data_IF_688964450129
#
_entry.id   IF_688964450129
#
_cell.length_a   1.000
_cell.length_b   1.000
_cell.length_c   1.000
_cell.angle_alpha   90.00
_cell.angle_beta   90.00
_cell.angle_gamma   90.00
#
_symmetry.space_group_name_H-M   'P 1'
#
loop_
_entity.id
_entity.type
_entity.pdbx_description
1 polymer ?
#
# COMPACT_ATOMS: atom_id res chain seq x y z
N UNK A 1 -24.91 -51.03 -66.40
CA UNK A 1 -23.80 -49.79 -65.82
C UNK A 1 -24.45 -48.40 -65.89
N UNK A 2 -25.52 -48.81 -65.20
CA UNK A 2 -26.59 -47.56 -64.73
C UNK A 2 -27.17 -47.00 -63.68
N UNK A 3 -27.21 -46.33 -62.64
CA UNK A 3 -27.85 -45.73 -62.62
C UNK A 3 -27.79 -44.63 -61.82
N UNK A 4 -27.60 -43.13 -61.38
CA UNK A 4 -28.13 -42.14 -61.34
C UNK A 4 -29.40 -42.25 -60.38
N UNK A 5 -29.59 -41.28 -59.40
CA UNK A 5 -30.52 -40.27 -59.02
C UNK A 5 -31.80 -40.60 -58.79
N UNK A 6 -31.98 -39.77 -57.35
CA UNK A 6 -33.55 -39.06 -57.32
C UNK A 6 -35.04 -39.86 -57.38
N UNK A 7 -35.75 -39.89 -56.62
CA UNK A 7 -36.96 -38.94 -55.93
C UNK A 7 -37.64 -39.81 -54.95
N UNK A 8 -38.84 -38.16 -53.80
CA UNK A 8 -40.12 -38.04 -53.59
C UNK A 8 -40.39 -39.34 -52.19
N UNK A 9 -40.79 -39.01 -50.72
CA UNK A 9 -42.22 -38.03 -50.42
C UNK A 9 -43.10 -38.81 -50.00
N UNK A 10 -43.54 -38.77 -48.91
CA UNK A 10 -44.75 -38.65 -48.57
C UNK A 10 -44.91 -39.30 -46.20
N UNK A 11 -45.29 -38.54 -46.02
CA UNK A 11 -46.39 -37.45 -45.40
C UNK A 11 -47.49 -38.75 -44.20
N UNK A 12 -47.33 -37.67 -43.42
CA UNK A 12 -48.79 -38.34 -42.51
C UNK A 12 -48.45 -38.94 -41.22
N UNK A 13 -48.54 -38.30 -39.99
CA UNK A 13 -49.80 -37.68 -39.12
C UNK A 13 -50.69 -39.20 -38.82
N UNK A 14 -50.45 -38.97 -36.89
CA UNK A 14 -50.81 -39.41 -36.03
C UNK A 14 -51.51 -38.08 -35.04
N UNK A 15 -52.79 -38.08 -35.05
CA UNK A 15 -53.50 -36.93 -33.92
C UNK A 15 -53.83 -37.28 -32.77
N UNK A 16 -53.38 -36.51 -32.27
CA UNK A 16 -54.35 -36.31 -30.95
C UNK A 16 -54.55 -37.26 -30.08
N UNK A 17 -54.71 -36.73 -28.29
CA UNK A 17 -55.34 -36.34 -26.86
C UNK A 17 -54.96 -35.85 -25.90
N UNK A 18 -55.13 -34.81 -25.31
CA UNK A 18 -54.65 -34.66 -23.79
C UNK A 18 -55.19 -33.21 -23.99
N UNK A 19 -56.04 -32.39 -23.37
CA UNK A 19 -56.49 -31.06 -22.93
C UNK A 19 -56.26 -30.45 -21.79
N UNK A 20 -55.49 -29.35 -21.78
CA UNK A 20 -55.67 -28.77 -20.34
C UNK A 20 -55.08 -28.30 -19.09
N UNK A 21 -54.19 -27.59 -18.76
CA UNK A 21 -54.78 -26.22 -17.83
C UNK A 21 -53.29 -25.99 -17.53
N UNK A 22 -52.86 -24.47 -17.35
CA UNK A 22 -53.56 -23.28 -16.91
C UNK A 22 -53.37 -22.10 -17.19
N UNK A 23 -54.34 -21.24 -17.24
CA UNK A 23 -54.15 -19.78 -17.52
C UNK A 23 -53.06 -19.11 -17.11
N UNK A 24 -52.10 -17.83 -17.68
CA UNK A 24 -51.52 -16.95 -17.21
C UNK A 24 -51.23 -15.62 -18.04
N UNK A 25 -51.83 -14.50 -18.08
CA UNK A 25 -52.11 -13.51 -19.04
C UNK A 25 -50.81 -13.10 -18.84
N UNK A 26 -49.47 -12.11 -19.86
CA UNK A 26 -48.69 -11.19 -19.69
C UNK A 26 -48.89 -10.75 -21.05
N UNK A 27 -49.23 -9.22 -21.51
CA UNK A 27 -48.94 -8.39 -22.30
C UNK A 27 -47.09 -7.65 -22.74
N UNK A 28 -47.26 -8.02 -23.92
CA UNK A 28 -46.44 -6.59 -24.71
C UNK A 28 -44.95 -6.14 -24.01
N UNK A 29 -44.20 -6.50 -24.51
CA UNK A 29 -43.16 -5.46 -25.31
C UNK A 29 -41.77 -6.48 -25.79
N UNK A 30 -41.67 -6.04 -26.90
CA UNK A 30 -40.19 -6.34 -27.36
C UNK A 30 -39.70 -5.12 -26.98
N UNK A 31 -38.46 -5.65 -26.33
CA UNK A 31 -37.71 -4.55 -25.69
C UNK A 31 -36.20 -4.83 -26.80
N UNK A 32 -36.83 -3.62 -27.34
CA UNK A 32 -35.20 -3.24 -28.17
C UNK A 32 -34.45 -3.27 -27.21
N UNK A 33 -32.69 -4.06 -27.85
CA UNK A 33 -31.90 -4.36 -27.11
C UNK A 33 -30.94 -3.38 -27.36
N UNK A 34 -30.08 -2.31 -26.06
CA UNK A 34 -29.48 -1.41 -26.62
C UNK A 34 -28.76 -1.85 -27.10
N UNK A 35 -28.07 -1.26 -28.66
CA UNK A 35 -26.80 -0.96 -28.90
C UNK A 35 -25.64 -0.69 -27.92
N UNK A 36 -25.17 -2.23 -27.91
CA UNK A 36 -23.75 -1.77 -27.22
C UNK A 36 -22.85 -0.91 -27.78
N UNK A 37 -22.64 0.14 -26.51
CA UNK A 37 -21.82 1.26 -27.06
C UNK A 37 -20.15 0.82 -27.36
N UNK A 38 -19.44 1.55 -28.78
CA UNK A 38 -18.55 0.89 -29.54
C UNK A 38 -17.31 1.12 -27.70
N UNK A 39 -16.88 -0.48 -27.79
CA UNK A 39 -15.42 -0.48 -27.39
C UNK A 39 -14.70 -0.16 -25.94
N UNK A 40 -15.56 -0.06 -24.72
CA UNK A 40 -14.24 -0.04 -23.67
C UNK A 40 -13.07 -0.96 -24.22
N UNK A 41 -12.22 -0.90 -24.24
CA UNK A 41 -10.88 -1.50 -24.37
C UNK A 41 -10.35 -1.76 -22.90
N UNK A 42 -10.94 -2.93 -22.75
CA UNK A 42 -10.39 -3.81 -21.10
C UNK A 42 -8.96 -3.90 -21.26
N UNK A 43 -7.92 -2.31 -20.72
CA UNK A 43 -6.69 -2.23 -20.99
C UNK A 43 -6.40 -3.54 -19.94
N UNK A 44 -5.60 -4.70 -20.08
CA UNK A 44 -5.15 -5.85 -18.99
C UNK A 44 -4.53 -5.11 -17.90
N UNK A 45 -4.52 -5.92 -16.69
CA UNK A 45 -3.61 -4.47 -15.75
C UNK A 45 -2.74 -5.91 -15.65
N UNK A 46 -1.08 -5.25 -15.31
CA UNK A 46 -1.15 -4.10 -15.35
C UNK A 46 -1.07 -2.92 -16.61
N UNK A 47 -1.17 -1.78 -16.51
CA UNK A 47 -1.31 -0.49 -17.80
C UNK A 47 0.36 -1.48 -18.36
N UNK A 48 0.51 -0.52 -19.99
CA UNK A 48 1.76 -1.27 -20.68
C UNK A 48 2.74 -0.61 -20.21
N UNK A 49 3.72 -0.62 -19.71
CA UNK A 49 4.63 0.00 -19.33
C UNK A 49 4.45 0.25 -18.13
N UNK A 50 3.97 -0.27 -17.28
CA UNK A 50 3.84 0.03 -15.76
C UNK A 50 5.06 -0.57 -15.34
N UNK A 51 6.20 0.24 -14.86
CA UNK A 51 7.36 -0.75 -13.94
C UNK A 51 7.65 -0.06 -12.92
N UNK A 52 8.52 -0.15 -11.96
CA UNK A 52 9.65 0.35 -11.20
C UNK A 52 10.69 1.38 -11.48
N UNK A 53 10.96 1.73 -10.93
CA UNK A 53 11.31 2.95 -11.26
C UNK A 53 13.19 2.61 -11.49
N UNK A 54 13.79 2.55 -12.75
CA UNK A 54 14.89 2.53 -12.97
C UNK A 54 15.76 3.45 -12.44
N UNK A 55 17.14 3.00 -12.11
CA UNK A 55 18.38 3.58 -11.77
C UNK A 55 17.94 4.62 -10.51
N UNK A 56 17.13 3.61 -9.70
CA UNK A 56 17.48 3.71 -8.18
C UNK A 56 18.49 3.88 -7.14
N UNK A 57 18.73 5.05 -6.19
CA UNK A 57 19.47 4.78 -5.19
C UNK A 57 18.65 4.45 -4.06
N UNK A 58 19.37 3.27 -3.54
CA UNK A 58 18.46 2.93 -2.14
C UNK A 58 19.46 3.60 -1.21
N UNK A 59 20.33 3.85 -1.03
CA UNK A 59 21.18 4.94 -0.13
C UNK A 59 20.89 6.08 -0.46
N UNK A 60 20.56 7.04 -1.03
CA UNK A 60 19.45 8.43 -1.05
C UNK A 60 18.69 8.02 -0.54
N UNK A 61 17.89 7.00 -1.13
CA UNK A 61 16.26 6.75 -0.67
C UNK A 61 15.89 6.98 0.66
N UNK A 62 17.30 5.81 1.86
CA UNK A 62 16.72 5.97 2.81
C UNK A 62 17.53 6.86 3.83
N UNK A 63 18.19 7.88 3.57
CA UNK A 63 19.21 8.89 3.98
C UNK A 63 18.17 9.85 5.00
N UNK A 64 17.01 9.88 4.75
CA UNK A 64 15.97 10.72 5.79
C UNK A 64 14.76 9.86 6.16
N UNK A 65 13.82 10.10 7.05
CA UNK A 65 12.37 9.50 6.78
C UNK A 65 11.58 10.34 6.15
N UNK A 66 10.67 9.25 5.68
CA UNK A 66 9.42 9.24 4.68
C UNK A 66 7.83 9.66 5.32
N UNK A 67 7.88 10.92 5.01
CA UNK A 67 6.23 11.10 5.68
C UNK A 67 5.57 10.88 4.60
N UNK A 68 4.12 10.24 5.03
CA UNK A 68 3.18 9.40 3.74
C UNK A 68 2.04 10.92 3.87
N UNK A 69 2.09 11.24 2.24
CA UNK A 69 0.81 12.34 2.42
C UNK A 69 -0.12 12.07 1.88
N UNK A 70 -0.29 10.67 1.19
CA UNK A 70 -1.23 10.15 0.82
C UNK A 70 -1.09 8.41 0.74
N UNK A 71 -2.25 7.47 1.18
CA UNK A 71 -1.50 6.09 1.09
C UNK A 71 -3.62 5.11 0.78
N UNK A 72 -3.77 4.06 0.69
CA UNK A 72 -4.16 3.76 0.80
C UNK A 72 -4.59 2.79 1.87
N UNK A 73 -5.43 2.42 2.70
CA UNK A 73 -5.95 1.49 3.81
C UNK A 73 -5.43 0.16 3.94
N UNK A 74 -4.40 -0.23 4.66
CA UNK A 74 -4.27 -1.45 4.88
C UNK A 74 -4.91 -2.25 5.84
N UNK A 75 -5.01 -4.00 5.75
CA UNK A 75 -5.36 -4.63 6.81
C UNK A 75 -4.60 -4.54 7.97
N UNK A 76 -3.64 -4.35 7.83
CA UNK A 76 -2.89 -3.87 8.97
C UNK A 76 -2.55 -2.12 9.66
N UNK A 77 -2.63 -1.87 8.83
CA UNK A 77 -3.01 -0.08 9.34
C UNK A 77 -4.23 0.53 8.56
N UNK A 78 -5.35 0.28 9.41
CA UNK A 78 -6.51 1.00 9.12
C UNK A 78 -6.57 2.31 9.56
N UNK A 79 -7.70 3.33 8.48
CA UNK A 79 -7.52 4.87 8.41
C UNK A 79 -7.44 5.61 9.92
N UNK A 80 -8.07 4.67 11.38
CA UNK A 80 -8.26 5.51 12.00
C UNK A 80 -6.48 5.56 12.36
N UNK A 81 -5.16 5.42 11.85
CA UNK A 81 -4.26 4.94 12.44
C UNK A 81 -3.68 5.64 11.19
N UNK A 82 -3.96 6.44 10.00
CA UNK A 82 -3.05 7.15 8.97
C UNK A 82 -2.50 8.39 9.62
N UNK A 83 -2.80 9.05 10.50
CA UNK A 83 -2.18 10.20 11.12
C UNK A 83 -0.77 10.22 11.46
N UNK A 84 0.26 11.33 11.07
CA UNK A 84 1.59 11.51 11.01
C UNK A 84 2.16 10.55 10.74
N UNK A 85 2.03 9.60 9.60
CA UNK A 85 2.58 8.94 9.48
C UNK A 85 3.90 8.55 8.60
N UNK A 86 4.95 8.42 9.18
CA UNK A 86 6.93 8.00 9.07
C UNK A 86 6.70 7.19 8.41
N UNK A 87 8.09 6.71 7.55
CA UNK A 87 8.87 5.39 7.62
C UNK A 87 10.24 5.33 7.69
N UNK A 88 11.41 5.10 8.32
CA UNK A 88 12.30 4.98 8.25
C UNK A 88 13.02 3.75 7.88
N UNK A 89 14.32 3.76 7.30
CA UNK A 89 14.87 2.60 7.23
C UNK A 89 16.04 2.07 7.77
N UNK A 90 16.79 1.64 8.09
CA UNK A 90 18.02 1.18 8.98
C UNK A 90 18.78 0.03 7.87
N UNK A 91 19.98 0.33 7.63
CA UNK A 91 20.41 -0.95 6.55
C UNK A 91 20.51 -2.18 7.68
N UNK A 92 20.77 -3.29 7.28
CA UNK A 92 21.02 -3.94 8.35
C UNK A 92 22.77 -4.46 8.37
N UNK A 93 22.99 -3.91 7.28
CA UNK A 93 24.77 -3.81 6.94
C UNK A 93 24.93 -2.24 5.95
N UNK A 94 25.11 -1.45 6.85
CA UNK A 94 25.97 -0.54 6.77
C UNK A 94 26.68 -0.14 5.61
N UNK A 95 27.29 -1.28 5.09
CA UNK A 95 28.52 -1.30 4.30
C UNK A 95 27.58 -1.56 3.16
N UNK A 96 26.53 -1.96 2.77
CA UNK A 96 25.48 -2.82 1.78
C UNK A 96 23.97 -2.44 2.00
N UNK A 97 23.42 -1.49 2.04
CA UNK A 97 21.87 -1.40 2.26
C UNK A 97 21.60 -2.38 0.95
N UNK A 98 21.88 -3.23 0.19
CA UNK A 98 21.14 -3.64 -0.76
C UNK A 98 20.44 -5.14 0.12
N UNK A 99 21.93 -5.53 0.94
CA UNK A 99 21.81 -6.69 1.70
C UNK A 99 20.09 -6.52 2.59
N UNK A 100 19.71 -5.77 2.77
CA UNK A 100 18.30 -5.31 3.82
C UNK A 100 18.11 -4.40 4.31
N UNK A 101 16.91 -4.07 4.69
CA UNK A 101 16.81 -2.75 5.76
C UNK A 101 15.85 -3.08 6.44
N UNK A 102 16.08 -2.60 8.09
CA UNK A 102 15.00 -2.74 8.62
C UNK A 102 13.94 -1.33 8.43
N UNK A 103 13.14 -2.12 8.63
CA UNK A 103 11.39 -0.94 8.25
C UNK A 103 10.96 -0.52 9.60
N UNK A 104 11.07 0.68 10.11
CA UNK A 104 10.20 1.38 11.15
C UNK A 104 8.95 2.00 10.86
N UNK A 105 7.92 1.54 10.85
CA UNK A 105 7.03 2.87 10.58
C UNK A 105 6.42 3.12 12.20
N UNK A 106 5.85 4.72 11.86
CA UNK A 106 4.95 5.21 12.92
C UNK A 106 4.29 5.94 12.25
N UNK A 107 3.17 6.19 13.11
CA UNK A 107 1.72 6.60 13.35
C UNK A 107 0.97 7.01 14.36
N UNK A 108 0.05 7.43 14.06
CA UNK A 108 -1.23 8.22 15.40
C UNK A 108 -2.27 7.36 15.32
N UNK A 109 -3.02 6.98 16.21
CA UNK A 109 -4.32 6.63 16.33
C UNK A 109 -5.23 7.59 16.67
N UNK A 110 -6.50 7.59 15.79
CA UNK A 110 -7.50 8.56 15.99
C UNK A 110 -7.09 10.41 16.35
N UNK A 111 -5.85 10.66 15.67
CA UNK A 111 -5.97 11.95 15.34
C UNK A 111 -4.26 12.46 15.27
N UNK A 112 -3.82 13.46 14.82
CA UNK A 112 -2.40 13.68 15.08
C UNK A 112 -1.94 14.29 16.43
N UNK A 113 -2.93 14.23 17.71
CA UNK A 113 -2.47 14.21 18.84
C UNK A 113 -3.37 13.01 19.95
N UNK A 114 -3.27 11.94 18.55
CA UNK A 114 -3.63 10.61 19.17
C UNK A 114 -2.30 9.61 19.78
N UNK A 115 -2.89 8.73 20.14
CA UNK A 115 -2.12 7.38 20.39
C UNK A 115 -1.03 7.48 19.55
N UNK A 116 0.57 7.39 19.86
CA UNK A 116 1.72 6.90 19.08
C UNK A 116 1.85 5.10 18.14
N UNK A 117 1.34 5.41 17.68
CA UNK A 117 1.50 3.00 17.16
C UNK A 117 2.94 3.44 16.34
N UNK A 118 3.84 2.30 16.52
CA UNK A 118 5.16 2.18 16.01
C UNK A 118 5.20 0.36 15.66
N UNK A 119 5.78 0.27 14.55
CA UNK A 119 6.09 -1.33 14.07
C UNK A 119 7.54 -1.59 15.45
N UNK A 120 8.33 -0.07 15.75
CA UNK A 120 9.45 -0.62 17.11
C UNK A 120 9.00 -1.44 18.61
N UNK A 121 7.53 -1.36 18.66
CA UNK A 121 7.44 -2.49 20.04
C UNK A 121 6.79 -3.73 19.42
N UNK A 122 6.30 -3.79 17.94
CA UNK A 122 5.87 -5.00 17.37
C UNK A 122 7.13 -6.33 16.03
N UNK A 123 6.61 -7.08 15.98
CA UNK A 123 7.72 -7.97 15.37
C UNK A 123 7.88 -7.19 13.92
N UNK A 124 9.52 -7.21 14.04
CA UNK A 124 10.08 -5.89 13.21
C UNK A 124 9.87 -5.96 12.06
N UNK A 125 9.47 -5.41 11.25
CA UNK A 125 9.66 -5.13 9.71
C UNK A 125 10.87 -5.34 8.81
N UNK A 126 11.09 -6.08 7.82
CA UNK A 126 12.18 -5.83 7.09
C UNK A 126 11.78 -5.89 5.22
N UNK A 127 12.89 -5.11 4.88
CA UNK A 127 12.74 -5.28 3.43
C UNK A 127 13.83 -5.85 2.80
N UNK A 128 13.90 -6.66 1.66
CA UNK A 128 14.67 -7.54 1.15
C UNK A 128 15.12 -6.76 -0.56
N UNK A 129 15.96 -6.89 -1.24
CA UNK A 129 16.62 -6.34 -2.54
C UNK A 129 16.74 -7.53 -3.23
N UNK A 130 15.33 -8.33 -3.73
CA UNK A 130 15.01 -9.97 -4.13
C UNK A 130 16.38 -9.69 -5.51
N UNK A 131 16.74 -8.76 -6.48
CA UNK A 131 16.88 -8.79 -7.59
C UNK A 131 17.91 -7.48 -7.56
N UNK A 132 19.26 -7.10 -7.34
CA UNK A 132 20.08 -6.02 -6.69
C UNK A 132 20.14 -5.46 -8.16
N UNK A 133 19.77 -5.71 -9.59
CA UNK A 133 19.88 -5.11 -10.78
C UNK A 133 18.87 -4.16 -11.05
N UNK A 134 17.75 -4.52 -10.07
CA UNK A 134 16.01 -3.87 -10.08
C UNK A 134 15.72 -3.16 -8.25
N UNK A 135 16.62 -2.38 -8.00
CA UNK A 135 16.72 -2.05 -6.56
C UNK A 135 15.67 -1.23 -5.91
N UNK A 136 14.83 -0.81 -6.87
CA UNK A 136 13.30 0.12 -6.77
C UNK A 136 12.15 -1.35 -6.62
N UNK A 137 12.50 -2.60 -6.70
CA UNK A 137 11.59 -3.83 -6.58
C UNK A 137 12.10 -4.34 -5.05
N UNK A 138 11.62 -3.88 -4.13
CA UNK A 138 11.71 -4.31 -2.90
C UNK A 138 10.62 -5.68 -2.34
N UNK A 139 11.25 -6.00 -1.72
CA UNK A 139 10.00 -7.12 -0.40
C UNK A 139 10.01 -6.78 0.76
N UNK A 140 9.13 -6.73 1.25
CA UNK A 140 8.59 -6.19 2.13
C UNK A 140 7.45 -7.08 3.05
N UNK A 141 8.01 -7.43 4.46
CA UNK A 141 7.51 -8.69 5.23
C UNK A 141 8.63 -8.32 6.48
N UNK A 142 7.44 -9.51 7.45
CA UNK A 142 7.63 -9.31 9.12
C UNK A 142 9.22 -10.19 8.68
N UNK A 143 9.67 -9.82 9.65
CA UNK A 143 11.11 -10.57 10.04
C UNK A 143 11.22 -11.82 10.76
N UNK A 144 11.39 -13.17 10.51
CA UNK A 144 11.60 -14.20 10.84
C UNK A 144 13.54 -14.02 11.97
N UNK A 145 13.20 -14.49 13.28
CA UNK A 145 14.23 -14.32 14.28
C UNK A 145 15.35 -14.88 13.41
N UNK A 146 16.57 -14.30 13.17
CA UNK A 146 17.87 -14.97 12.64
C UNK A 146 18.28 -15.50 11.27
N UNK A 147 16.95 -14.61 10.76
CA UNK A 147 16.84 -14.96 9.07
C UNK A 147 16.27 -13.44 8.50
N UNK A 148 16.84 -12.48 9.14
CA UNK A 148 16.37 -11.20 8.41
C UNK A 148 16.75 -10.55 6.90
N UNK A 149 18.05 -11.34 6.68
CA UNK A 149 19.10 -10.63 5.51
C UNK A 149 18.53 -11.82 4.85
N UNK A 150 17.80 -12.69 4.70
CA UNK A 150 17.66 -13.59 3.77
C UNK A 150 16.72 -13.41 2.77
N UNK A 151 16.87 -13.14 1.45
CA UNK A 151 15.69 -13.24 0.45
C UNK A 151 14.44 -14.31 0.97
N UNK A 152 13.08 -13.88 0.91
CA UNK A 152 11.90 -15.09 1.23
C UNK A 152 11.84 -15.89 2.58
N UNK A 153 12.58 -15.37 3.70
CA UNK A 153 12.56 -15.87 4.66
C UNK A 153 11.65 -14.89 5.67
N UNK A 154 11.09 -13.71 4.94
CA UNK A 154 10.07 -13.03 5.67
C UNK A 154 8.63 -13.38 5.91
N UNK A 155 7.93 -13.35 6.52
CA UNK A 155 6.50 -13.93 6.87
C UNK A 155 5.94 -12.79 6.24
N UNK A 156 4.61 -13.43 5.67
CA UNK A 156 3.67 -12.31 4.75
C UNK A 156 4.17 -11.06 4.18
N UNK A 157 5.49 -11.69 3.16
CA UNK A 157 6.00 -10.38 2.14
C UNK A 157 5.19 -10.10 1.35
N UNK A 158 5.34 -9.18 0.95
CA UNK A 158 4.56 -8.51 -0.59
C UNK A 158 5.53 -7.61 -1.13
N UNK A 159 5.34 -7.42 -2.48
CA UNK A 159 6.09 -6.20 -3.39
C UNK A 159 6.08 -5.02 -2.47
N UNK A 160 7.26 -4.13 -2.06
CA UNK A 160 7.07 -2.61 -2.62
C UNK A 160 7.91 -2.09 -3.36
N UNK A 161 7.25 -2.05 -4.38
CA UNK A 161 7.90 -1.09 -5.59
C UNK A 161 7.78 0.76 -5.88
N UNK A 162 9.02 1.37 -5.69
CA UNK A 162 9.22 2.67 -5.45
C UNK A 162 8.94 2.72 -6.93
N UNK A 163 8.11 3.15 -7.71
CA UNK A 163 7.67 3.32 -9.40
C UNK A 163 7.57 4.98 -9.87
N UNK A 164 8.09 5.78 -9.17
CA UNK A 164 8.37 6.94 -9.44
C UNK A 164 9.16 8.02 -8.22
N UNK A 165 10.18 8.58 -8.34
CA UNK A 165 10.43 9.39 -7.36
C UNK A 165 11.34 10.44 -8.09
N UNK A 166 11.29 11.85 -7.10
CA UNK A 166 12.06 12.68 -7.72
C UNK A 166 12.69 13.58 -6.68
N UNK A 167 14.15 14.53 -7.08
CA UNK A 167 14.80 15.22 -6.74
C UNK A 167 14.78 16.48 -5.90
N UNK A 168 15.00 16.88 -4.95
CA UNK A 168 14.78 18.45 -4.23
C UNK A 168 15.73 19.18 -4.35
N UNK A 169 15.78 20.49 -4.48
CA UNK A 169 16.18 21.39 -4.72
C UNK A 169 18.33 20.98 -4.18
N UNK A 170 18.03 20.52 -2.77
CA UNK A 170 19.43 20.18 -2.07
C UNK A 170 19.96 19.10 -2.92
N UNK A 171 19.46 18.28 -3.60
CA UNK A 171 19.94 17.03 -4.08
C UNK A 171 19.49 15.93 -3.11
N UNK A 172 19.32 14.22 -3.28
CA UNK A 172 18.81 13.18 -3.08
C UNK A 172 17.00 13.15 -3.37
N UNK A 173 16.63 12.37 -2.61
CA UNK A 173 15.12 12.40 -3.34
C UNK A 173 14.31 13.16 -1.87
N UNK A 174 12.84 14.09 -2.85
CA UNK A 174 12.38 14.60 -1.91
C UNK A 174 10.71 14.33 -1.91
N UNK A 175 10.29 13.52 -2.74
CA UNK A 175 9.29 12.58 -2.99
C UNK A 175 9.40 11.15 -3.47
N UNK A 176 8.30 10.43 -3.55
CA UNK A 176 8.41 9.12 -4.34
C UNK A 176 7.06 8.55 -4.10
N UNK A 177 6.29 7.51 -4.95
CA UNK A 177 5.35 7.13 -5.15
C UNK A 177 5.41 5.52 -5.19
N UNK A 178 5.06 4.89 -4.20
CA UNK A 178 5.24 3.63 -4.14
C UNK A 178 3.81 2.32 -4.25
N UNK A 179 4.05 1.34 -4.89
CA UNK A 179 3.00 0.25 -5.27
C UNK A 179 2.97 -0.75 -4.10
N UNK A 180 2.09 -1.96 -4.19
CA UNK A 180 2.56 -2.83 -3.49
C UNK A 180 2.80 -4.10 -4.63
N UNK A 181 3.73 -3.33 -6.09
CA UNK A 181 3.93 -4.09 -7.10
C UNK A 181 2.88 -3.45 -8.41
N UNK A 182 2.76 -4.68 -9.40
CA UNK A 182 1.29 -4.25 -10.29
C UNK A 182 0.26 -4.13 -10.21
N UNK A 183 -0.66 -2.84 -10.52
CA UNK A 183 -1.78 -3.68 -10.69
C UNK A 183 -2.29 -4.65 -10.93
N UNK A 184 -3.43 -5.27 -10.32
CA UNK A 184 -3.66 -6.94 -10.94
C UNK A 184 -5.26 -6.95 -11.46
N UNK A 185 -6.11 -5.43 -11.03
CA UNK A 185 -7.51 -5.76 -11.40
C UNK A 185 -8.28 -4.16 -12.06
N UNK A 186 -8.93 -4.75 -12.66
CA UNK A 186 -9.19 -3.67 -13.60
C UNK A 186 -10.50 -3.07 -12.71
N UNK A 187 -10.61 -1.46 -12.56
CA UNK A 187 -11.76 -0.52 -12.09
C UNK A 187 -12.34 0.05 -13.00
N UNK A 188 -13.38 1.17 -12.42
CA UNK A 188 -13.98 1.82 -13.73
C UNK A 188 -12.86 3.06 -14.29
N UNK A 189 -12.34 3.15 -13.59
CA UNK A 189 -11.35 4.33 -14.79
C UNK A 189 -9.84 4.63 -14.08
N UNK A 190 -9.59 2.73 -14.28
CA UNK A 190 -8.59 2.16 -14.46
C UNK A 190 -8.06 1.26 -14.12
N UNK A 191 -6.69 0.58 -13.97
CA UNK A 191 -6.45 -0.51 -13.11
C UNK A 191 -6.84 -0.30 -11.52
N UNK A 192 -6.90 -1.14 -10.85
CA UNK A 192 -6.72 -0.98 -8.87
C UNK A 192 -5.92 -2.00 -8.61
N UNK A 193 -5.68 -2.04 -7.55
CA UNK A 193 -4.83 -2.93 -6.51
C UNK A 193 -5.53 -4.30 -6.30
N UNK A 194 -5.86 -5.21 -6.33
CA UNK A 194 -6.92 -6.41 -5.97
C UNK A 194 -7.19 -6.10 -4.61
N UNK A 195 -6.49 -5.77 -3.52
CA UNK A 195 -6.94 -5.38 -2.02
C UNK A 195 -7.40 -3.87 -1.56
N UNK A 196 -7.89 -3.63 -2.34
CA UNK A 196 -8.51 -2.13 -2.31
C UNK A 196 -10.43 -2.73 -2.55
N UNK A 197 -10.98 -2.97 -1.34
CA UNK A 197 -12.65 -3.30 -1.45
C UNK A 197 -12.97 -2.14 -1.80
N UNK A 198 -14.29 -2.04 -2.19
CA UNK A 198 -14.82 -0.57 -2.05
C UNK A 198 -15.69 -0.27 -1.15
N UNK A 199 -14.64 0.41 -0.20
CA UNK A 199 -15.00 0.57 1.06
C UNK A 199 -15.25 2.36 1.21
N UNK A 200 -16.22 2.94 1.81
CA UNK A 200 -16.22 4.63 1.95
C UNK A 200 -15.15 5.66 1.98
N UNK A 201 -15.82 6.58 1.15
CA UNK A 201 -14.65 7.62 0.99
C UNK A 201 -14.37 7.80 2.33
N UNK A 202 -13.02 8.36 2.91
CA UNK A 202 -12.63 8.68 4.34
C UNK A 202 -13.20 9.86 4.41
N UNK A 203 -13.70 9.99 5.86
CA UNK A 203 -14.76 11.22 6.40
C UNK A 203 -14.11 12.22 6.25
N UNK A 204 -15.10 13.26 5.64
CA UNK A 204 -14.13 14.75 5.12
C UNK A 204 -13.27 15.21 6.69
N UNK A 205 -12.10 15.22 6.30
CA UNK A 205 -10.62 15.35 7.06
C UNK A 205 -10.99 16.54 7.64
N UNK A 206 -10.98 16.98 8.79
CA UNK A 206 -10.72 18.23 9.82
C UNK A 206 -10.23 19.63 8.45
N UNK A 207 -11.16 20.40 8.98
CA UNK A 207 -10.74 21.41 7.07
C UNK A 207 -9.56 21.81 7.31
N UNK A 208 -9.12 23.02 6.88
CA UNK A 208 -7.50 23.52 6.60
C UNK A 208 -6.92 23.96 7.88
N UNK A 209 -6.41 23.08 8.64
CA UNK A 209 -5.60 23.46 9.42
C UNK A 209 -3.52 23.62 8.82
N UNK A 210 -3.59 23.73 9.34
CA UNK A 210 -1.73 24.22 9.20
C UNK A 210 -1.36 22.58 8.37
N UNK A 211 -0.31 23.05 7.56
CA UNK A 211 -0.11 21.61 6.61
C UNK A 211 0.06 20.73 7.25
N UNK A 212 -0.56 19.63 7.44
CA UNK A 212 -0.70 18.12 8.23
C UNK A 212 0.66 17.90 8.55
N UNK A 213 2.00 17.89 7.76
CA UNK A 213 3.55 17.95 7.89
C UNK A 213 3.79 19.10 9.58
N UNK A 214 3.53 20.19 9.58
CA UNK A 214 3.48 20.98 10.00
C UNK A 214 3.11 20.43 12.07
N UNK A 215 1.70 19.77 11.38
CA UNK A 215 1.23 19.61 12.67
C UNK A 215 1.49 18.34 13.32
N UNK A 216 2.18 17.10 12.32
CA UNK A 216 3.19 16.16 12.89
C UNK A 216 4.40 16.61 13.58
N UNK A 217 5.50 18.00 12.66
CA UNK A 217 6.40 17.95 13.13
C UNK A 217 6.28 18.27 14.65
N UNK A 218 5.09 19.55 14.88
CA UNK A 218 4.95 20.27 16.19
C UNK A 218 4.26 19.42 17.35
N UNK A 219 3.81 18.37 16.84
CA UNK A 219 3.58 17.66 18.05
C UNK A 219 4.81 16.06 18.72
N UNK A 220 5.45 15.95 17.72
CA UNK A 220 6.76 15.27 18.27
C UNK A 220 7.74 16.52 18.51
N UNK A 221 7.65 17.51 18.44
CA UNK A 221 8.91 18.77 19.46
C UNK A 221 7.99 19.34 20.89
N UNK A 222 6.78 18.97 21.82
CA UNK A 222 6.14 19.56 22.44
C UNK A 222 7.23 18.78 23.73
N UNK A 223 7.57 19.60 24.59
CA UNK A 223 9.01 19.54 25.84
C UNK A 223 8.00 18.63 26.73
N UNK A 224 8.17 17.18 27.26
CA UNK A 224 8.28 16.67 28.66
C UNK A 224 9.20 16.77 29.52
N UNK A 225 9.41 18.07 29.96
CA UNK A 225 9.98 18.74 30.87
C UNK A 225 9.39 20.37 31.50
N UNK A 226 8.88 19.98 32.55
CA UNK A 226 8.63 21.03 33.68
C UNK A 226 9.12 20.53 34.87
N UNK A 227 10.45 20.93 35.14
CA UNK A 227 10.22 20.82 36.69
C UNK A 227 10.60 22.19 37.24
N UNK A 228 10.01 22.95 38.53
CA UNK A 228 10.14 23.98 38.56
C UNK A 228 11.47 24.56 39.50
N UNK A 229 11.59 25.85 39.31
CA UNK A 229 13.30 26.47 39.63
C UNK A 229 12.81 26.65 41.22
N UNK A 230 14.28 25.73 41.68
CA UNK A 230 14.89 26.56 43.12
C UNK A 230 16.30 26.16 43.29
N UNK A 231 16.88 27.47 43.33
CA UNK A 231 18.12 27.92 43.89
C UNK A 231 18.99 27.10 44.87
N UNK A 232 20.49 27.75 44.86
CA UNK A 232 21.14 26.29 45.61
C UNK A 232 21.72 26.16 46.89
N UNK A 233 22.24 24.84 47.14
CA UNK A 233 23.04 24.63 48.39
C UNK A 233 23.90 23.38 48.40
N UNK A 234 24.53 23.23 48.15
CA UNK A 234 25.50 22.06 49.43
C UNK A 234 25.42 20.78 48.94
N UNK A 235 26.60 19.92 48.78
CA UNK A 235 27.69 19.31 49.25
C UNK A 235 26.97 17.73 49.57
N UNK A 236 27.45 16.43 49.35
CA UNK A 236 28.52 16.20 48.76
C UNK A 236 28.51 14.42 49.36
N UNK A 237 28.79 13.59 48.58
CA UNK A 237 28.67 11.67 49.00
C UNK A 237 28.13 10.96 47.52
N UNK A 238 29.59 9.41 47.74
CA UNK A 238 29.76 9.33 46.70
C UNK A 238 28.88 8.30 45.96
N UNK A 239 28.37 7.96 44.85
CA UNK A 239 27.99 6.74 44.26
C UNK A 239 28.09 6.43 42.72
N UNK A 240 29.00 5.36 42.33
CA UNK A 240 28.34 4.61 41.00
C UNK A 240 29.20 5.22 39.89
N UNK A 241 29.58 4.55 38.90
CA UNK A 241 30.08 5.42 37.49
C UNK A 241 29.30 4.46 36.23
N UNK A 242 28.27 5.07 35.81
CA UNK A 242 27.54 5.17 34.61
C UNK A 242 26.74 6.99 34.35
N UNK A 243 28.28 7.73 34.06
CA UNK A 243 27.47 8.89 33.59
C UNK A 243 28.67 9.59 32.61
N UNK A 244 28.08 9.32 31.22
CA UNK A 244 29.03 9.99 30.32
C UNK A 244 28.25 11.51 30.07
N UNK A 245 28.54 12.24 31.02
CA UNK A 245 28.58 13.92 31.25
C UNK A 245 29.42 13.85 29.67
N UNK A 246 28.95 14.60 28.96
CA UNK A 246 29.44 15.85 28.12
C UNK A 246 28.55 16.07 27.04
N UNK A 247 27.69 17.36 26.93
CA UNK A 247 28.18 18.76 27.02
C UNK A 247 28.77 19.11 25.42
N UNK A 248 27.21 20.08 25.09
CA UNK A 248 27.81 21.26 24.60
C UNK A 248 26.28 21.95 23.85
N UNK A 249 26.90 23.35 24.61
CA UNK A 249 26.15 24.36 24.22
C UNK A 249 24.55 24.74 23.59
#
# INVERSE_FOLDING_TARGET
MHATARFLALAALCLALGAAQARGARHLAAAAAPAAAPGANSSACPPYGFDALEDFNVTDYISAPWYVLAQLPLIYQPVDQLYCTQARYVPLNPEDPLEGLQVINFSRKGGVSGEPVSTGAGPSLVATVPDRSQPSKLSVGFDFPGASQLVGTQFGSGPYWVIAAGEGEQGGYEWAIVSSGPPTAQGADGCVFADVSPRAAPPPGPGPGPPAALACQAADASPASHAPAHAPGVAAGPSNPFSPSHACL
#
